data_IF_696931611911
#
_entry.id   IF_696931611911
#
_cell.length_a   1.000
_cell.length_b   1.000
_cell.length_c   1.000
_cell.angle_alpha   90.00
_cell.angle_beta   90.00
_cell.angle_gamma   90.00
#
_symmetry.space_group_name_H-M   'P 1'
#
loop_
_entity.id
_entity.type
_entity.pdbx_description
1 polymer ?
#
# COMPACT_ATOMS: atom_id res chain seq x y z
N UNK A 1 -12.98 41.85 -12.95
CA UNK A 1 -12.14 40.76 -14.25
C UNK A 1 -13.28 38.96 -13.69
N UNK A 2 -14.03 39.14 -13.98
CA UNK A 2 -14.79 37.74 -13.53
C UNK A 2 -13.75 36.31 -14.27
N UNK A 3 -12.67 35.73 -12.98
CA UNK A 3 -12.60 34.62 -13.54
C UNK A 3 -13.54 33.93 -14.27
N UNK A 4 -13.43 33.27 -15.25
CA UNK A 4 -14.10 31.96 -15.35
C UNK A 4 -13.30 30.76 -15.06
N UNK A 5 -14.55 30.25 -13.81
CA UNK A 5 -14.12 29.12 -13.20
C UNK A 5 -14.61 28.22 -14.72
N UNK A 6 -13.78 27.36 -15.26
CA UNK A 6 -14.15 25.95 -15.91
C UNK A 6 -14.66 25.32 -14.68
N UNK A 7 -16.21 25.04 -15.30
CA UNK A 7 -16.56 24.37 -14.83
C UNK A 7 -16.93 22.95 -15.49
N UNK A 8 -15.78 21.88 -14.44
CA UNK A 8 -15.87 20.38 -14.90
C UNK A 8 -17.29 19.84 -14.72
N UNK A 9 -17.40 19.52 -15.90
CA UNK A 9 -18.86 18.92 -15.69
C UNK A 9 -18.85 17.74 -14.60
N UNK A 10 -19.89 17.22 -14.04
CA UNK A 10 -20.11 16.60 -12.96
C UNK A 10 -20.11 15.10 -13.25
N UNK A 11 -18.33 14.53 -13.07
CA UNK A 11 -17.94 13.31 -13.58
C UNK A 11 -19.19 12.21 -12.31
N UNK A 12 -19.62 11.46 -13.41
CA UNK A 12 -20.49 10.24 -13.07
C UNK A 12 -19.61 9.30 -12.30
N UNK A 13 -19.60 9.21 -10.95
CA UNK A 13 -18.53 8.75 -10.19
C UNK A 13 -19.52 7.04 -9.47
N UNK A 14 -20.32 6.93 -9.98
CA UNK A 14 -21.07 5.55 -10.01
C UNK A 14 -20.09 4.67 -10.60
N UNK A 15 -19.28 4.35 -11.02
CA UNK A 15 -17.78 3.82 -11.99
C UNK A 15 -17.03 3.06 -10.92
N UNK A 16 -16.88 4.18 -9.89
CA UNK A 16 -15.68 3.95 -8.86
C UNK A 16 -16.16 3.99 -7.52
N UNK A 17 -17.19 4.76 -7.15
CA UNK A 17 -17.93 4.45 -5.88
C UNK A 17 -18.43 3.23 -5.66
N UNK A 18 -17.93 2.18 -5.81
CA UNK A 18 -17.96 0.66 -5.55
C UNK A 18 -17.17 0.55 -4.46
N UNK A 19 -18.21 -0.35 -3.32
CA UNK A 19 -17.34 -0.99 -2.32
C UNK A 19 -17.84 -2.80 -2.90
N UNK A 20 -16.55 -3.13 -2.24
CA UNK A 20 -16.25 -4.99 -2.06
C UNK A 20 -17.01 -5.17 -1.20
N UNK A 21 -17.80 -6.99 -1.20
CA UNK A 21 -18.40 -7.35 0.12
C UNK A 21 -17.35 -7.46 1.18
N UNK A 22 -17.72 -8.18 2.34
CA UNK A 22 -16.85 -8.11 3.21
C UNK A 22 -16.25 -9.75 3.35
N UNK A 23 -16.75 -10.65 2.54
CA UNK A 23 -16.19 -11.79 2.36
C UNK A 23 -15.59 -11.65 1.41
N UNK A 24 -13.94 -12.78 1.67
CA UNK A 24 -12.78 -12.89 1.25
C UNK A 24 -11.74 -12.45 1.52
N UNK A 25 -12.11 -11.16 2.77
CA UNK A 25 -10.83 -11.07 3.24
C UNK A 25 -10.50 -10.93 5.11
N UNK A 26 -8.99 -10.54 5.04
CA UNK A 26 -9.00 -10.69 6.45
C UNK A 26 -8.54 -9.39 6.81
N UNK A 27 -9.07 -9.09 8.21
CA UNK A 27 -9.01 -7.43 8.53
C UNK A 27 -8.82 -7.64 10.39
N UNK A 28 -7.45 -6.89 10.02
CA UNK A 28 -7.04 -6.63 11.57
C UNK A 28 -8.20 -5.67 12.39
N UNK A 29 -8.16 -5.47 13.58
CA UNK A 29 -9.36 -4.64 14.32
C UNK A 29 -8.86 -3.10 14.21
N UNK A 30 -9.98 -2.50 14.36
CA UNK A 30 -9.80 -0.69 14.34
C UNK A 30 -8.75 -0.37 14.95
N UNK A 31 -8.35 0.87 14.76
CA UNK A 31 -7.34 1.41 15.60
C UNK A 31 -6.17 1.41 15.38
N UNK A 32 -5.11 2.35 15.83
CA UNK A 32 -3.83 2.32 15.17
C UNK A 32 -3.28 2.37 17.25
N UNK A 33 -2.50 1.17 17.01
CA UNK A 33 -2.04 0.70 18.47
C UNK A 33 -1.33 -0.35 17.99
N UNK A 34 0.14 -0.48 19.01
CA UNK A 34 0.96 -1.41 19.58
C UNK A 34 0.84 -2.89 18.87
N UNK A 35 -0.78 -2.85 19.23
CA UNK A 35 -0.50 -4.60 19.10
C UNK A 35 -1.25 -5.04 17.70
N UNK A 36 -1.78 -3.68 17.24
CA UNK A 36 -1.98 -3.79 15.75
C UNK A 36 -1.13 -3.89 14.75
N UNK A 37 0.32 -2.79 15.48
CA UNK A 37 1.34 -2.81 14.66
C UNK A 37 2.12 -4.01 14.75
N UNK A 38 2.29 -4.35 15.63
CA UNK A 38 2.63 -6.20 15.95
C UNK A 38 2.61 -7.12 14.84
N UNK A 39 0.48 -7.39 15.04
CA UNK A 39 0.53 -8.06 14.31
C UNK A 39 0.45 -7.88 12.78
N UNK A 40 0.32 -6.75 12.20
CA UNK A 40 1.04 -6.58 10.72
C UNK A 40 2.54 -7.05 10.55
N UNK A 41 3.01 -6.85 11.41
CA UNK A 41 4.49 -6.88 11.27
C UNK A 41 4.81 -8.49 11.46
N UNK A 42 3.79 -9.65 12.53
CA UNK A 42 3.72 -10.24 12.23
C UNK A 42 3.05 -11.41 11.00
N UNK A 43 2.26 -10.70 10.61
CA UNK A 43 1.28 -11.33 9.58
C UNK A 43 2.25 -11.30 8.27
N UNK A 44 2.86 -10.26 8.25
CA UNK A 44 4.11 -9.97 7.32
C UNK A 44 5.48 -10.78 6.71
N UNK A 45 5.59 -11.12 8.32
CA UNK A 45 7.61 -12.11 8.95
C UNK A 45 7.86 -11.85 8.95
N UNK A 46 8.17 -10.35 9.19
CA UNK A 46 9.05 -9.27 9.33
C UNK A 46 10.51 -9.36 10.04
N UNK A 47 11.84 -8.85 9.62
CA UNK A 47 12.70 -8.96 10.76
C UNK A 47 12.27 -7.97 11.54
N UNK A 48 12.61 -8.14 12.95
CA UNK A 48 12.86 -7.50 14.08
C UNK A 48 13.24 -5.57 13.67
N UNK A 49 14.06 -5.43 13.25
CA UNK A 49 14.43 -4.27 12.98
C UNK A 49 13.56 -3.39 12.48
N UNK A 50 12.51 -3.90 11.73
CA UNK A 50 11.61 -3.27 10.59
C UNK A 50 9.96 -3.43 11.87
N UNK A 51 9.98 -4.49 12.69
CA UNK A 51 8.79 -3.95 13.86
C UNK A 51 9.77 -3.07 14.97
N UNK A 52 11.05 -2.60 15.28
CA UNK A 52 11.55 -1.86 15.95
C UNK A 52 10.81 0.27 14.98
N UNK A 53 11.15 -0.27 13.71
CA UNK A 53 10.87 0.94 13.50
C UNK A 53 9.53 1.44 12.88
N UNK A 54 8.61 0.26 13.24
CA UNK A 54 7.12 0.59 13.18
C UNK A 54 6.56 1.14 14.33
N UNK A 55 6.94 0.35 15.57
CA UNK A 55 7.00 1.06 16.95
C UNK A 55 7.83 2.18 17.37
N UNK A 56 8.36 2.49 16.36
CA UNK A 56 8.86 3.94 17.01
C UNK A 56 8.60 5.12 15.93
N UNK A 57 7.65 4.52 15.07
CA UNK A 57 6.97 5.59 14.13
C UNK A 57 5.69 5.89 14.84
N UNK A 58 5.06 4.43 15.43
CA UNK A 58 3.58 4.75 15.74
C UNK A 58 3.87 5.55 17.47
N UNK A 59 5.06 5.56 17.67
CA UNK A 59 5.59 6.87 18.99
C UNK A 59 5.51 8.13 18.54
N UNK A 60 6.15 8.74 17.42
CA UNK A 60 6.06 9.87 16.61
C UNK A 60 4.67 10.17 16.08
N UNK A 61 4.11 8.93 15.70
CA UNK A 61 2.76 9.26 15.29
C UNK A 61 1.86 10.02 16.61
N UNK A 62 1.82 9.72 17.55
CA UNK A 62 1.32 9.53 18.65
C UNK A 62 1.46 11.22 19.51
N UNK A 63 2.93 11.46 19.16
CA UNK A 63 3.25 13.14 19.47
C UNK A 63 3.03 13.85 18.55
N UNK A 64 2.57 13.82 17.36
CA UNK A 64 2.59 15.41 16.54
C UNK A 64 1.28 15.42 16.40
N UNK A 65 1.22 16.37 16.15
CA UNK A 65 -0.06 17.30 16.34
C UNK A 65 -0.70 16.86 14.71
N UNK A 66 -1.70 16.98 14.89
CA UNK A 66 -2.76 16.94 13.46
C UNK A 66 -1.86 18.24 12.82
N UNK A 67 -1.65 18.18 11.50
CA UNK A 67 -1.19 18.59 10.20
C UNK A 67 -2.59 20.22 10.29
N UNK A 68 -2.11 21.09 10.15
CA UNK A 68 -2.56 22.56 10.03
C UNK A 68 -2.84 22.63 8.35
N UNK A 69 -1.89 22.63 7.36
CA UNK A 69 -1.67 22.41 6.00
C UNK A 69 -2.78 21.18 5.27
N UNK A 70 -3.28 21.38 4.14
CA UNK A 70 -4.08 20.69 3.37
C UNK A 70 -5.70 20.55 3.82
N UNK A 71 -6.21 20.22 3.00
CA UNK A 71 -7.54 19.65 3.95
C UNK A 71 -7.96 19.73 5.45
N UNK A 72 -8.92 20.23 5.60
CA UNK A 72 -9.87 19.71 6.83
C UNK A 72 -9.71 18.22 7.23
N UNK A 73 -9.12 17.69 8.50
CA UNK A 73 -8.98 15.98 8.71
C UNK A 73 -10.50 15.81 10.10
N UNK A 74 -10.83 17.37 10.22
CA UNK A 74 -11.70 17.35 11.13
C UNK A 74 -13.08 16.23 10.92
N UNK A 75 -13.46 15.37 12.07
CA UNK A 75 -13.91 14.61 11.69
C UNK A 75 -13.02 12.97 11.60
N UNK A 76 -12.34 12.95 11.18
CA UNK A 76 -11.28 11.86 10.78
C UNK A 76 -11.38 11.23 12.20
N UNK A 77 -11.48 10.11 12.40
CA UNK A 77 -11.41 9.45 13.90
C UNK A 77 -10.34 8.07 13.46
N UNK A 78 -9.60 7.97 14.32
CA UNK A 78 -8.47 7.23 13.74
C UNK A 78 -8.47 5.98 14.63
N UNK A 79 -9.07 6.36 15.74
CA UNK A 79 -9.31 5.10 16.62
C UNK A 79 -10.48 4.08 16.25
N UNK A 80 -11.05 4.38 14.85
CA UNK A 80 -11.89 3.75 14.57
C UNK A 80 -11.28 2.90 13.03
N UNK A 81 -10.42 3.37 12.68
CA UNK A 81 -9.60 3.31 11.26
C UNK A 81 -9.58 1.64 11.25
N UNK A 82 -9.92 1.04 10.27
CA UNK A 82 -8.96 -0.38 10.22
C UNK A 82 -7.92 0.07 8.73
N UNK A 83 -6.36 -0.61 9.34
CA UNK A 83 -5.41 0.04 8.69
C UNK A 83 -4.47 -1.12 7.71
N UNK A 84 -5.31 -2.31 8.20
CA UNK A 84 -4.85 -3.64 7.28
C UNK A 84 -5.98 -4.06 7.21
N UNK A 85 -6.13 -4.48 5.99
CA UNK A 85 -6.98 -5.40 5.06
C UNK A 85 -6.23 -6.53 3.66
N UNK A 86 -6.60 -7.63 4.17
CA UNK A 86 -5.70 -9.04 3.26
C UNK A 86 -6.58 -9.17 2.25
N UNK A 87 -6.73 -9.05 1.13
CA UNK A 87 -7.54 -10.38 0.52
C UNK A 87 -7.14 -11.59 0.38
N UNK A 88 -8.03 -12.74 0.37
CA UNK A 88 -7.86 -14.18 1.19
C UNK A 88 -7.08 -15.29 -0.42
N UNK A 89 -5.91 -14.28 -0.95
CA UNK A 89 -5.75 -14.79 -2.01
C UNK A 89 -3.82 -14.67 -1.60
N UNK A 90 -3.17 -15.28 -2.12
CA UNK A 90 -1.66 -15.08 -2.44
C UNK A 90 -1.47 -13.85 -3.31
N UNK A 91 0.05 -13.93 -3.75
CA UNK A 91 0.61 -13.09 -4.55
C UNK A 91 0.49 -14.42 -6.00
N UNK A 92 0.47 -13.54 -7.22
CA UNK A 92 0.48 -13.91 -8.29
C UNK A 92 1.50 -13.50 -9.36
N UNK A 93 1.85 -14.61 -10.32
CA UNK A 93 3.28 -13.78 -10.90
C UNK A 93 2.68 -14.20 -13.10
N UNK A 94 0.97 -14.79 -12.65
CA UNK A 94 0.83 -15.23 -13.62
C UNK A 94 -0.46 -14.34 -13.55
N UNK A 95 -0.97 -13.21 -14.51
CA UNK A 95 -2.36 -12.47 -14.62
C UNK A 95 -3.52 -13.50 -14.75
N UNK A 96 -3.42 -14.31 -15.13
CA UNK A 96 -4.27 -15.84 -15.57
C UNK A 96 -4.99 -16.00 -14.29
N UNK A 97 -4.03 -16.66 -13.70
CA UNK A 97 -3.91 -17.08 -12.05
C UNK A 97 -4.72 -15.65 -10.62
N UNK A 98 -4.72 -14.40 -11.42
CA UNK A 98 -5.57 -13.87 -10.29
C UNK A 98 -6.65 -13.88 -10.16
N UNK A 99 -7.55 -13.70 -9.25
CA UNK A 99 -8.99 -14.28 -8.84
C UNK A 99 -9.91 -13.14 -9.64
N UNK A 100 -10.85 -13.45 -10.36
CA UNK A 100 -11.75 -12.85 -11.22
C UNK A 100 -12.35 -11.60 -10.63
N UNK A 101 -12.53 -11.43 -9.10
CA UNK A 101 -13.14 -10.19 -8.71
C UNK A 101 -11.72 -9.11 -8.62
N UNK A 102 -11.01 -9.20 -8.48
CA UNK A 102 -9.54 -8.74 -8.49
C UNK A 102 -9.73 -7.94 -10.12
N UNK A 103 -9.33 -8.96 -11.02
CA UNK A 103 -9.48 -8.65 -12.64
C UNK A 103 -10.86 -7.83 -13.07
N UNK A 104 -12.02 -8.16 -12.27
CA UNK A 104 -13.10 -7.28 -13.08
C UNK A 104 -12.85 -6.17 -12.36
N UNK A 105 -11.99 -5.37 -11.47
CA UNK A 105 -12.09 -4.40 -10.94
C UNK A 105 -10.97 -3.37 -11.83
N UNK A 106 -9.78 -3.99 -12.33
CA UNK A 106 -9.26 -3.43 -12.94
C UNK A 106 -9.96 -3.20 -13.96
N UNK A 107 -10.77 -4.03 -14.85
CA UNK A 107 -11.77 -3.68 -16.17
C UNK A 107 -12.63 -2.43 -15.77
N UNK A 108 -13.14 -2.47 -14.96
CA UNK A 108 -13.88 -1.14 -14.56
C UNK A 108 -13.27 -0.15 -14.59
N UNK A 109 -12.00 -0.13 -13.98
CA UNK A 109 -10.81 0.82 -14.13
C UNK A 109 -10.53 1.36 -15.16
N UNK A 110 -10.93 0.81 -15.80
CA UNK A 110 -10.33 0.60 -17.61
C UNK A 110 -8.93 0.58 -17.97
N UNK A 111 -8.03 -0.54 -16.60
CA UNK A 111 -6.94 -0.21 -16.77
C UNK A 111 -6.44 -1.71 -18.10
N UNK A 112 -5.77 -0.62 -19.44
CA UNK A 112 -5.47 -1.71 -20.55
C UNK A 112 -4.90 -2.84 -19.86
N UNK A 113 -5.26 -4.28 -20.86
CA UNK A 113 -4.60 -5.28 -20.40
C UNK A 113 -2.96 -5.23 -21.46
N UNK A 114 -2.97 -4.25 -22.02
CA UNK A 114 -1.23 -4.23 -22.89
C UNK A 114 -0.83 -3.62 -21.20
N UNK A 115 -1.02 -2.91 -20.34
CA UNK A 115 -0.79 -2.24 -19.40
C UNK A 115 -0.49 -3.95 -18.13
N UNK A 116 -1.09 -4.71 -17.93
CA UNK A 116 -1.11 -5.48 -17.22
C UNK A 116 -0.27 -7.02 -17.43
N UNK A 117 0.13 -7.26 -18.92
CA UNK A 117 0.63 -8.16 -19.78
C UNK A 117 2.16 -7.69 -20.35
N UNK A 118 2.21 -6.36 -20.72
CA UNK A 118 3.17 -6.30 -21.57
C UNK A 118 4.55 -5.01 -21.15
N UNK A 119 4.46 -4.50 -20.51
CA UNK A 119 5.01 -3.54 -19.64
C UNK A 119 6.15 -4.51 -18.92
N UNK A 120 7.45 -3.75 -18.69
CA UNK A 120 8.97 -4.73 -18.60
C UNK A 120 8.93 -5.41 -16.83
N UNK A 121 7.87 -4.28 -16.26
CA UNK A 121 7.42 -5.06 -14.82
C UNK A 121 6.23 -4.01 -14.48
N UNK A 122 5.53 -5.11 -14.11
CA UNK A 122 3.99 -4.93 -13.57
C UNK A 122 4.14 -5.59 -12.19
N UNK A 123 2.90 -4.40 -11.14
CA UNK A 123 2.86 -4.95 -9.62
C UNK A 123 1.27 -4.38 -9.83
N UNK A 124 0.19 -5.12 -9.20
CA UNK A 124 -0.95 -4.70 -8.86
C UNK A 124 -1.06 -4.88 -7.40
N UNK A 125 -1.53 -3.64 -6.56
CA UNK A 125 -1.80 -3.89 -5.21
C UNK A 125 -3.14 -4.04 -5.24
N UNK A 126 -4.05 -4.60 -4.18
CA UNK A 126 -5.09 -4.81 -3.84
C UNK A 126 -4.92 -4.75 -2.49
N UNK A 127 -6.08 -3.24 -1.49
CA UNK A 127 -5.82 -3.03 0.00
C UNK A 127 -4.51 -3.32 0.29
N UNK A 128 -4.23 -3.89 1.05
CA UNK A 128 -3.17 -4.40 2.12
C UNK A 128 -1.90 -5.24 1.39
N UNK A 129 -1.99 -5.53 0.15
CA UNK A 129 -1.08 -6.62 -0.76
C UNK A 129 -1.12 -6.51 -1.58
N UNK A 130 0.23 -6.69 -2.48
CA UNK A 130 0.80 -6.99 -3.48
C UNK A 130 -0.06 -8.40 -4.09
N UNK A 131 -1.12 -8.52 -5.10
CA UNK A 131 -1.60 -9.20 -5.44
C UNK A 131 -1.27 -10.01 -6.69
N UNK A 132 -0.13 -9.13 -7.44
CA UNK A 132 0.22 -9.62 -8.76
C UNK A 132 1.68 -8.51 -8.70
N UNK A 133 2.56 -9.63 -8.94
CA UNK A 133 3.88 -8.96 -9.94
C UNK A 133 3.90 -10.15 -10.41
N UNK A 134 4.89 -9.29 -11.86
CA UNK A 134 6.02 -9.76 -13.00
C UNK A 134 6.93 -9.12 -14.04
N UNK A 135 7.52 -9.32 -14.04
CA UNK A 135 8.62 -9.03 -14.86
C UNK A 135 9.26 -9.48 -15.70
N UNK A 136 9.58 -9.26 -16.86
CA UNK A 136 9.61 -9.66 -18.01
C UNK A 136 11.62 -10.09 -18.45
N UNK A 137 11.60 -11.25 -18.33
CA UNK A 137 12.98 -12.23 -18.77
C UNK A 137 14.07 -11.08 -19.54
N UNK A 138 13.57 -10.26 -19.85
CA UNK A 138 14.51 -9.26 -21.06
C UNK A 138 15.08 -8.21 -19.83
N UNK A 139 14.43 -7.91 -18.53
CA UNK A 139 14.34 -6.92 -18.09
C UNK A 139 15.63 -7.31 -17.16
N UNK A 140 15.03 -8.52 -16.42
CA UNK A 140 15.92 -9.48 -15.45
C UNK A 140 17.06 -9.88 -15.70
N UNK A 141 17.50 -9.93 -17.23
CA UNK A 141 19.11 -10.42 -17.67
C UNK A 141 19.36 -9.17 -17.69
N UNK A 142 18.87 -7.73 -18.08
CA UNK A 142 19.62 -6.52 -18.19
C UNK A 142 20.15 -6.08 -16.59
N UNK A 143 19.62 -6.78 -15.41
CA UNK A 143 20.26 -6.70 -14.14
C UNK A 143 19.23 -5.54 -13.30
N UNK A 144 18.16 -5.39 -14.18
CA UNK A 144 16.93 -4.80 -13.53
C UNK A 144 16.34 -5.41 -12.25
N UNK A 145 15.93 -5.11 -11.08
CA UNK A 145 15.19 -5.42 -9.81
C UNK A 145 14.02 -5.02 -10.08
N UNK A 146 12.85 -5.72 -9.57
CA UNK A 146 11.34 -5.32 -9.25
C UNK A 146 10.88 -6.33 -8.56
N UNK A 147 10.65 -6.23 -7.14
CA UNK A 147 10.64 -7.25 -6.52
C UNK A 147 9.54 -6.51 -5.44
N UNK A 148 8.38 -7.01 -4.98
CA UNK A 148 7.91 -6.84 -3.63
C UNK A 148 8.44 -6.37 -2.53
N UNK A 149 8.53 -5.39 -1.52
CA UNK A 149 8.74 -4.93 -0.73
C UNK A 149 9.06 -6.25 0.83
N UNK A 150 8.07 -6.87 0.85
CA UNK A 150 7.98 -8.14 1.16
C UNK A 150 8.81 -9.18 0.96
N UNK A 151 8.84 -9.65 0.11
CA UNK A 151 9.79 -10.81 -0.91
C UNK A 151 11.30 -10.34 -0.53
N UNK A 152 11.41 -8.88 -0.76
CA UNK A 152 12.44 -8.40 -0.94
C UNK A 152 13.16 -8.12 0.59
N UNK A 153 12.70 -8.12 1.61
CA UNK A 153 12.85 -8.02 2.91
C UNK A 153 13.74 -9.76 3.19
N UNK A 154 13.37 -10.77 2.77
CA UNK A 154 12.96 -12.07 2.58
C UNK A 154 14.69 -12.53 1.97
N UNK A 155 14.71 -11.41 1.21
CA UNK A 155 15.94 -12.05 -0.10
C UNK A 155 17.10 -11.35 0.62
N UNK A 156 18.81 -12.29 1.36
CA UNK A 156 19.59 -11.69 1.71
C UNK A 156 20.28 -10.64 0.87
N UNK A 157 20.31 -10.38 -0.25
CA UNK A 157 20.47 -9.90 -0.98
C UNK A 157 20.20 -8.26 -0.95
N UNK A 158 18.75 -8.32 -0.61
CA UNK A 158 18.49 -6.85 -1.07
C UNK A 158 18.13 -6.37 0.67
N UNK A 159 17.62 -7.36 1.41
CA UNK A 159 17.52 -6.70 2.65
C UNK A 159 18.48 -5.61 3.31
N UNK A 160 19.70 -5.47 3.39
CA UNK A 160 20.85 -4.69 3.34
C UNK A 160 20.12 -3.28 2.90
N UNK A 161 19.79 -3.47 1.93
CA UNK A 161 19.90 -1.89 1.32
C UNK A 161 18.39 -1.53 1.70
N UNK A 162 17.20 -2.40 1.75
CA UNK A 162 16.36 -1.80 2.60
C UNK A 162 16.13 -1.77 3.73
N UNK A 163 17.30 -2.55 4.67
CA UNK A 163 17.63 -1.68 5.78
C UNK A 163 18.01 -0.07 5.71
N UNK A 164 18.96 -0.22 4.76
CA UNK A 164 20.05 1.39 4.89
C UNK A 164 18.42 2.29 4.14
N UNK A 165 18.02 2.14 3.49
CA UNK A 165 17.39 2.88 2.61
C UNK A 165 16.04 3.07 2.98
N UNK A 166 15.14 2.48 3.46
CA UNK A 166 14.23 2.74 3.98
C UNK A 166 13.54 3.45 5.26
N UNK A 167 12.69 4.20 4.55
CA UNK A 167 12.28 5.81 5.08
C UNK A 167 12.92 6.44 5.37
N UNK A 168 14.33 6.85 4.85
CA UNK A 168 15.47 8.01 4.63
C UNK A 168 14.77 9.30 4.02
N UNK A 169 14.02 8.85 2.99
CA UNK A 169 13.90 10.01 2.17
C UNK A 169 13.16 10.89 2.85
N UNK A 170 11.90 10.28 3.24
CA UNK A 170 10.54 11.02 4.36
C UNK A 170 10.95 10.36 5.66
N UNK A 171 11.27 10.59 6.72
CA UNK A 171 11.52 9.94 7.74
C UNK A 171 10.52 9.83 8.39
N UNK A 172 9.98 9.20 9.13
CA UNK A 172 8.76 9.43 10.55
C UNK A 172 8.91 10.38 11.48
N UNK A 173 9.74 11.43 11.16
CA UNK A 173 10.22 12.46 11.59
C UNK A 173 9.21 13.78 10.73
N UNK A 174 9.33 13.76 9.79
CA UNK A 174 9.03 14.89 8.90
C UNK A 174 7.70 15.14 9.31
N UNK A 175 6.62 14.35 9.26
CA UNK A 175 5.03 14.90 10.05
C UNK A 175 4.15 13.57 10.34
N UNK A 176 3.18 13.96 10.65
CA UNK A 176 2.65 12.91 11.41
C UNK A 176 2.17 11.91 10.63
N UNK A 177 1.37 12.08 9.19
CA UNK A 177 0.88 10.79 8.55
C UNK A 177 2.47 10.34 7.87
N UNK A 178 3.70 10.71 7.85
CA UNK A 178 4.95 9.93 7.65
C UNK A 178 5.36 9.14 8.69
N UNK A 179 4.80 9.49 10.08
CA UNK A 179 4.82 8.48 10.69
C UNK A 179 3.63 7.21 10.97
N UNK A 180 2.79 7.77 10.81
CA UNK A 180 1.48 6.91 10.15
C UNK A 180 2.15 5.76 9.52
N UNK A 181 2.66 6.52 8.43
CA UNK A 181 2.71 5.58 6.78
C UNK A 181 3.98 4.15 7.65
N UNK A 182 5.10 4.99 7.95
CA UNK A 182 5.96 3.68 8.80
C UNK A 182 5.72 2.83 10.04
N UNK A 183 4.74 3.19 10.52
CA UNK A 183 3.52 2.58 11.30
C UNK A 183 2.88 1.38 10.63
N UNK A 184 2.08 1.75 9.75
CA UNK A 184 1.38 0.74 9.53
C UNK A 184 1.27 0.70 7.69
N UNK A 185 2.67 0.68 7.15
CA UNK A 185 2.59 0.51 5.70
C UNK A 185 2.30 -1.00 5.50
N UNK A 186 2.05 -0.96 4.09
CA UNK A 186 1.97 -2.19 3.75
C UNK A 186 2.16 -2.72 2.20
N UNK A 187 2.18 -3.95 1.37
CA UNK A 187 2.50 -3.39 0.43
C UNK A 187 3.68 -2.93 -0.26
N UNK A 188 3.57 -2.76 -1.33
CA UNK A 188 4.97 -1.57 -2.49
C UNK A 188 5.87 -2.26 -3.54
N UNK A 189 6.54 -2.09 -4.16
CA UNK A 189 7.71 -2.71 -4.91
C UNK A 189 8.16 -1.26 -4.52
#
# INVERSE_FOLDING_TARGET
MTKNRTEVADIDRSLYDFTYGEEGFERLDAGITPDIVREISAKKDEPQWMLDLRLKSLEIFNRFPNPTWGPSIEGLDMDNIVTYVKPNTDQKHDWESVPDDIKNTFERLGIPEAERSYLAGVGAQYDSELVYHNMQDTASKMGIVYSGIEEALHNPQWEPLIHEKFMTLIPPTDHKFAALHGAVWSGGS
#
